data_IF_875053159664
#
_entry.id   IF_875053159664
#
_cell.length_a   1.000
_cell.length_b   1.000
_cell.length_c   1.000
_cell.angle_alpha   90.00
_cell.angle_beta   90.00
_cell.angle_gamma   90.00
#
_symmetry.space_group_name_H-M   'P 1'
#
loop_
_entity.id
_entity.type
_entity.pdbx_description
1 polymer ?
#
# COMPACT_ATOMS: atom_id res chain seq x y z
N UNK A 1 -52.44 -74.74 3.29
CA UNK A 1 -51.23 -74.73 2.13
C UNK A 1 -52.01 -73.22 1.58
N UNK A 2 -53.16 -73.06 1.16
CA UNK A 2 -53.75 -72.45 0.13
C UNK A 2 -53.86 -70.99 1.04
N UNK A 3 -53.99 -70.52 1.79
CA UNK A 3 -53.89 -69.62 3.21
C UNK A 3 -52.58 -68.79 3.50
N UNK A 4 -51.32 -69.83 2.84
CA UNK A 4 -50.11 -69.29 3.54
C UNK A 4 -49.63 -68.93 2.13
N UNK A 5 -49.58 -69.69 1.11
CA UNK A 5 -49.64 -68.96 -0.15
C UNK A 5 -50.57 -67.94 -0.98
N UNK A 6 -51.38 -67.35 0.21
CA UNK A 6 -52.09 -65.91 -0.47
C UNK A 6 -51.21 -65.06 0.50
N UNK A 7 -50.68 -65.22 1.58
CA UNK A 7 -50.28 -63.94 2.24
C UNK A 7 -48.54 -64.00 1.71
N UNK A 8 -47.99 -64.61 1.45
CA UNK A 8 -46.37 -64.68 0.66
C UNK A 8 -46.72 -63.81 -0.32
N UNK A 9 -48.05 -64.18 -1.43
CA UNK A 9 -48.38 -63.23 -2.77
C UNK A 9 -49.11 -62.08 -2.17
N UNK A 10 -49.04 -61.54 -1.20
CA UNK A 10 -49.35 -59.72 -0.86
C UNK A 10 -48.46 -59.23 -0.29
N UNK A 11 -47.34 -60.16 0.29
CA UNK A 11 -46.08 -59.40 0.44
C UNK A 11 -45.21 -58.67 -0.64
N UNK A 12 -45.40 -59.94 -1.83
CA UNK A 12 -44.39 -59.60 -2.97
C UNK A 12 -44.66 -58.93 -4.16
N UNK A 13 -46.40 -58.34 -3.58
CA UNK A 13 -46.80 -57.22 -4.73
C UNK A 13 -46.58 -55.95 -3.98
N UNK A 14 -46.30 -55.53 -2.47
CA UNK A 14 -45.84 -55.00 -1.61
C UNK A 14 -44.60 -54.27 -1.45
N UNK A 15 -43.79 -55.15 -2.14
CA UNK A 15 -42.05 -54.60 -2.42
C UNK A 15 -42.16 -53.81 -3.94
N UNK A 16 -43.17 -53.82 -4.18
CA UNK A 16 -42.78 -53.53 -6.51
C UNK A 16 -43.42 -52.37 -6.40
N UNK A 17 -44.06 -51.39 -5.86
CA UNK A 17 -44.94 -50.19 -5.68
C UNK A 17 -43.89 -49.08 -5.78
N UNK A 18 -42.89 -49.25 -4.91
CA UNK A 18 -41.38 -48.19 -4.54
C UNK A 18 -40.78 -47.79 -5.16
N UNK A 19 -40.74 -48.56 -6.39
CA UNK A 19 -39.39 -48.16 -6.90
C UNK A 19 -39.75 -47.32 -8.30
N UNK A 20 -41.22 -46.22 -8.37
CA UNK A 20 -41.42 -45.21 -9.06
C UNK A 20 -41.69 -44.04 -8.64
N UNK A 21 -40.93 -44.15 -7.22
CA UNK A 21 -40.92 -42.67 -6.44
C UNK A 21 -39.71 -42.15 -7.31
N UNK A 22 -39.71 -41.34 -8.37
CA UNK A 22 -38.94 -40.69 -9.44
C UNK A 22 -37.48 -40.26 -8.91
N UNK A 23 -36.31 -40.23 -8.94
CA UNK A 23 -35.13 -39.53 -8.23
C UNK A 23 -35.20 -38.53 -8.97
N UNK A 24 -36.08 -37.26 -7.88
CA UNK A 24 -35.60 -36.18 -8.11
C UNK A 24 -33.93 -35.99 -8.26
N UNK A 25 -33.30 -35.24 -8.80
CA UNK A 25 -32.10 -35.05 -9.18
C UNK A 25 -32.43 -33.76 -8.07
N UNK A 26 -32.01 -33.98 -6.89
CA UNK A 26 -31.57 -32.91 -5.99
C UNK A 26 -30.64 -32.60 -6.59
N UNK A 27 -31.08 -31.65 -7.28
CA UNK A 27 -29.63 -30.64 -7.56
C UNK A 27 -29.11 -29.67 -6.22
N UNK A 28 -28.27 -30.67 -5.91
CA UNK A 28 -27.43 -29.67 -4.59
C UNK A 28 -26.96 -28.41 -5.60
N UNK A 29 -27.99 -27.23 -5.26
CA UNK A 29 -27.48 -26.32 -5.43
C UNK A 29 -26.02 -26.08 -4.38
N UNK A 30 -25.12 -25.59 -5.81
CA UNK A 30 -23.85 -25.58 -5.46
C UNK A 30 -23.65 -24.90 -4.11
N UNK A 31 -23.25 -25.52 -2.96
CA UNK A 31 -23.30 -23.93 -1.70
C UNK A 31 -21.94 -22.88 -2.24
N UNK A 32 -22.96 -21.94 -3.20
CA UNK A 32 -21.69 -20.80 -3.28
C UNK A 32 -21.95 -19.62 -2.38
N UNK A 33 -20.85 -19.93 -1.58
CA UNK A 33 -20.20 -18.64 -0.74
C UNK A 33 -20.41 -17.36 -1.27
N UNK A 34 -21.36 -16.33 -0.64
CA UNK A 34 -21.36 -15.08 -1.43
C UNK A 34 -21.23 -14.39 -0.21
N UNK A 35 -20.13 -13.23 -0.08
CA UNK A 35 -19.65 -11.90 0.81
C UNK A 35 -19.31 -11.30 0.64
N UNK A 36 -20.27 -10.33 0.66
CA UNK A 36 -19.93 -8.91 0.84
C UNK A 36 -18.92 -8.02 1.63
N UNK A 37 -18.20 -7.10 0.79
CA UNK A 37 -17.26 -6.39 1.90
C UNK A 37 -17.15 -5.13 1.82
N UNK A 38 -17.34 -4.27 2.31
CA UNK A 38 -17.58 -2.84 2.65
C UNK A 38 -15.85 -2.23 3.10
N UNK A 39 -15.26 -1.77 2.61
CA UNK A 39 -14.44 -0.85 2.91
C UNK A 39 -14.48 0.60 3.15
N UNK A 40 -13.95 1.18 4.52
CA UNK A 40 -14.34 2.01 5.17
C UNK A 40 -12.90 2.78 5.19
N UNK A 41 -12.50 3.27 4.18
CA UNK A 41 -11.18 4.18 3.74
C UNK A 41 -11.22 5.28 4.76
N UNK A 42 -9.98 5.50 5.07
CA UNK A 42 -9.60 6.59 6.27
C UNK A 42 -8.47 7.25 6.07
N UNK A 43 -8.07 8.35 6.42
CA UNK A 43 -6.93 9.24 6.47
C UNK A 43 -6.70 9.69 7.68
N UNK A 44 -5.68 10.04 8.58
CA UNK A 44 -5.27 11.01 9.51
C UNK A 44 -5.54 12.52 9.15
N UNK A 45 -6.00 13.19 10.29
CA UNK A 45 -5.89 14.60 9.64
C UNK A 45 -4.20 14.71 9.90
N UNK A 46 -3.77 14.48 11.27
CA UNK A 46 -2.16 14.66 11.49
C UNK A 46 -1.04 13.47 11.22
N UNK A 47 -0.55 14.55 9.97
CA UNK A 47 0.17 13.06 9.08
C UNK A 47 1.34 12.33 9.87
N UNK A 48 1.76 13.08 10.75
CA UNK A 48 2.39 13.09 12.23
C UNK A 48 1.71 11.59 12.89
N UNK A 49 0.47 11.45 13.09
CA UNK A 49 -0.27 10.73 14.25
C UNK A 49 0.48 8.74 13.87
N UNK A 50 0.60 8.69 14.78
CA UNK A 50 0.68 7.02 14.95
C UNK A 50 -0.55 6.32 15.29
N UNK A 51 -0.96 5.47 14.01
CA UNK A 51 -2.26 5.01 14.81
C UNK A 51 -2.60 4.15 15.80
N UNK A 52 -3.23 3.85 16.36
CA UNK A 52 -3.31 2.47 17.44
C UNK A 52 -3.62 1.55 16.33
N UNK A 53 -2.77 0.02 16.11
CA UNK A 53 -3.68 -0.91 15.23
C UNK A 53 -4.87 -0.95 16.16
N UNK A 54 -6.05 -1.22 15.55
CA UNK A 54 -7.38 -1.70 15.67
C UNK A 54 -7.77 -2.50 14.65
N UNK A 55 -7.73 -3.34 15.37
CA UNK A 55 -7.86 -4.97 14.60
C UNK A 55 -9.32 -5.11 13.48
N UNK A 56 -9.56 -5.01 12.21
CA UNK A 56 -11.25 -5.63 11.95
C UNK A 56 -11.61 -6.76 12.64
N UNK A 57 -12.99 -6.64 13.44
CA UNK A 57 -13.32 -7.66 13.66
C UNK A 57 -14.73 -8.30 12.69
N UNK A 58 -14.68 -7.34 11.24
CA UNK A 58 -15.47 -7.51 10.09
C UNK A 58 -17.06 -6.76 10.71
N UNK A 59 -17.76 -6.73 11.70
CA UNK A 59 -19.14 -5.68 11.98
C UNK A 59 -18.56 -4.07 11.74
N UNK A 60 -19.65 -4.33 11.36
CA UNK A 60 -19.56 -2.28 11.75
C UNK A 60 -19.29 -1.77 12.62
N UNK A 61 -18.38 -0.69 12.55
CA UNK A 61 -17.95 -0.29 13.57
C UNK A 61 -18.68 1.32 14.07
N UNK A 62 -18.87 1.08 15.34
CA UNK A 62 -19.46 3.08 15.50
C UNK A 62 -19.13 3.99 15.44
N UNK A 63 -19.57 4.55 14.99
CA UNK A 63 -19.07 6.29 14.16
C UNK A 63 -17.98 6.41 15.21
N UNK A 64 -18.32 6.61 16.31
CA UNK A 64 -17.34 7.78 17.54
C UNK A 64 -16.12 6.70 17.45
N UNK A 65 -15.85 5.50 17.45
CA UNK A 65 -14.79 4.53 17.58
C UNK A 65 -13.84 4.62 16.00
N UNK A 66 -14.45 4.39 15.28
CA UNK A 66 -13.55 4.22 14.04
C UNK A 66 -13.36 5.89 13.40
N UNK A 67 -14.91 6.30 12.96
CA UNK A 67 -15.33 7.71 12.35
C UNK A 67 -15.03 8.93 12.90
N UNK A 68 -13.89 9.18 13.99
CA UNK A 68 -13.49 10.14 14.85
C UNK A 68 -12.79 11.22 13.72
N UNK A 69 -14.27 12.16 13.77
CA UNK A 69 -14.08 13.57 12.68
C UNK A 69 -13.17 14.37 13.00
N UNK A 70 -12.31 14.63 14.43
CA UNK A 70 -11.29 15.53 14.69
C UNK A 70 -10.14 14.72 14.09
N UNK A 71 -10.16 13.29 14.52
CA UNK A 71 -8.58 12.50 13.84
C UNK A 71 -8.65 12.50 12.43
N UNK A 72 -9.60 11.53 12.02
CA UNK A 72 -9.63 11.28 10.53
C UNK A 72 -10.75 11.55 9.38
N UNK A 73 -10.70 11.49 8.57
CA UNK A 73 -11.71 11.79 7.35
C UNK A 73 -11.88 10.29 6.23
N UNK A 74 -12.64 10.75 5.74
CA UNK A 74 -13.24 9.41 5.01
C UNK A 74 -12.10 9.78 3.60
N UNK A 75 -11.30 9.28 3.03
CA UNK A 75 -10.53 8.96 1.62
C UNK A 75 -11.15 8.41 0.54
N UNK A 76 -11.42 9.39 -0.39
CA UNK A 76 -12.06 8.99 -1.79
C UNK A 76 -10.88 8.54 -2.76
N UNK A 77 -11.15 8.24 -3.76
CA UNK A 77 -10.27 8.04 -5.26
C UNK A 77 -8.47 6.99 -5.01
N UNK A 78 -8.91 6.21 -3.67
CA UNK A 78 -7.91 5.31 -3.54
C UNK A 78 -8.80 4.10 -4.19
N UNK A 79 -7.29 3.24 -4.97
CA UNK A 79 -7.51 1.99 -5.62
C UNK A 79 -6.89 1.10 -4.70
N UNK A 80 -7.83 0.26 -4.35
CA UNK A 80 -7.90 -1.45 -4.08
C UNK A 80 -7.67 -2.42 -5.11
N UNK A 81 -6.43 -3.40 -5.34
CA UNK A 81 -6.67 -4.44 -5.77
C UNK A 81 -6.83 -5.99 -4.97
N UNK A 82 -7.70 -6.50 -5.49
CA UNK A 82 -8.65 -7.56 -4.32
C UNK A 82 -8.32 -8.77 -5.45
N UNK A 83 -7.52 -10.13 -4.69
CA UNK A 83 -6.71 -10.86 -5.43
C UNK A 83 -7.35 -12.21 -4.54
N UNK A 84 -7.60 -13.43 -4.99
CA UNK A 84 -8.33 -14.75 -4.75
C UNK A 84 -6.68 -15.58 -4.43
N UNK A 85 -6.50 -15.29 -3.45
CA UNK A 85 -5.38 -16.21 -2.46
C UNK A 85 -5.55 -17.63 -1.87
N UNK A 86 -6.88 -18.05 -1.86
CA UNK A 86 -7.53 -18.98 -1.88
C UNK A 86 -6.63 -20.62 -1.66
N UNK A 87 -5.80 -20.59 -2.98
CA UNK A 87 -4.68 -21.78 -2.95
C UNK A 87 -3.96 -21.97 -2.28
N UNK A 88 -3.03 -20.80 -2.21
CA UNK A 88 -1.96 -20.51 -1.26
C UNK A 88 -2.15 -20.50 0.32
N UNK A 89 -3.81 -20.30 0.41
CA UNK A 89 -3.79 -20.65 2.09
C UNK A 89 -3.90 -22.09 2.33
N UNK A 90 -4.47 -22.90 1.23
CA UNK A 90 -5.14 -24.23 1.79
C UNK A 90 -3.47 -24.92 1.30
N UNK A 91 -2.52 -24.22 0.82
CA UNK A 91 -1.49 -24.98 0.49
C UNK A 91 -0.91 -25.17 1.41
N UNK A 92 -0.71 -23.54 2.32
CA UNK A 92 -0.07 -23.76 3.83
C UNK A 92 -0.74 -24.04 5.13
N UNK A 93 -1.83 -24.30 5.31
CA UNK A 93 -2.78 -25.14 5.51
C UNK A 93 -2.43 -26.69 5.68
N UNK A 94 -1.92 -27.30 4.68
CA UNK A 94 -1.91 -29.31 4.31
C UNK A 94 -0.28 -28.60 5.07
N UNK A 95 0.60 -27.51 4.97
CA UNK A 95 2.03 -27.64 5.60
C UNK A 95 1.79 -27.31 7.00
N UNK A 96 0.63 -27.24 7.56
CA UNK A 96 0.05 -26.93 8.95
C UNK A 96 1.04 -25.72 9.80
N UNK A 97 0.43 -24.52 8.78
CA UNK A 97 1.21 -23.48 9.48
C UNK A 97 -0.73 -22.95 9.93
N UNK A 98 -0.54 -22.29 10.88
CA UNK A 98 -1.46 -21.69 11.87
C UNK A 98 -1.76 -20.38 11.22
N UNK A 99 -3.24 -20.11 11.21
CA UNK A 99 -3.85 -18.44 10.85
C UNK A 99 -3.00 -17.63 10.91
N UNK A 100 -1.82 -17.45 12.43
CA UNK A 100 -1.38 -16.28 12.84
C UNK A 100 -0.20 -16.44 11.85
N UNK A 101 0.27 -17.50 11.31
CA UNK A 101 1.56 -17.66 10.28
C UNK A 101 1.42 -17.10 8.81
N UNK A 102 0.15 -17.65 8.73
CA UNK A 102 -0.58 -16.95 7.37
C UNK A 102 -0.35 -15.38 7.56
N UNK A 103 -1.05 -15.23 8.20
CA UNK A 103 -1.30 -13.51 8.33
C UNK A 103 -0.16 -13.00 8.60
N UNK A 104 1.07 -13.38 9.46
CA UNK A 104 1.86 -13.03 9.50
C UNK A 104 3.07 -12.27 8.06
N UNK A 105 3.09 -13.51 7.12
CA UNK A 105 3.08 -13.34 5.86
C UNK A 105 2.98 -12.77 5.05
N UNK A 106 1.59 -11.97 4.96
CA UNK A 106 1.04 -10.95 4.20
C UNK A 106 1.04 -9.59 5.07
N UNK A 107 1.39 -9.60 6.22
CA UNK A 107 1.60 -8.25 7.42
C UNK A 107 3.38 -8.03 7.19
N UNK A 108 3.97 -8.63 6.76
CA UNK A 108 5.56 -8.75 6.96
C UNK A 108 6.21 -8.33 5.12
N UNK A 109 5.18 -8.70 4.44
CA UNK A 109 5.63 -8.67 3.06
C UNK A 109 5.06 -7.21 2.17
N UNK A 110 5.98 -6.87 1.55
CA UNK A 110 5.57 -5.65 1.10
C UNK A 110 4.41 -5.17 0.18
N UNK A 111 3.53 -4.88 -0.14
CA UNK A 111 2.39 -4.46 -0.61
C UNK A 111 2.83 -4.86 -1.86
N UNK A 112 3.86 -4.29 -2.88
CA UNK A 112 3.78 -4.05 -4.22
C UNK A 112 4.36 -5.95 -4.46
N UNK A 113 5.15 -6.38 -3.36
CA UNK A 113 6.38 -7.36 -3.65
C UNK A 113 4.70 -8.79 -3.49
N UNK A 114 3.91 -8.34 -2.71
CA UNK A 114 2.54 -9.43 -2.77
C UNK A 114 1.84 -9.41 -3.90
N UNK A 115 1.59 -8.18 -4.48
CA UNK A 115 1.01 -7.58 -5.65
C UNK A 115 1.39 -8.72 -6.76
N UNK A 116 2.98 -8.76 -6.93
CA UNK A 116 3.57 -9.46 -8.24
C UNK A 116 3.48 -10.72 -7.98
N UNK A 117 3.59 -11.14 -6.62
CA UNK A 117 3.25 -12.81 -6.13
C UNK A 117 2.17 -13.18 -6.47
N UNK A 118 0.59 -12.90 -6.76
CA UNK A 118 -0.42 -12.73 -7.10
C UNK A 118 -1.00 -12.35 -7.84
N UNK A 119 0.10 -11.48 -8.92
CA UNK A 119 -0.59 -11.04 -10.13
C UNK A 119 -1.85 -11.56 -10.91
N UNK A 120 -1.76 -12.79 -11.31
CA UNK A 120 -2.52 -13.88 -12.20
C UNK A 120 -3.75 -14.40 -11.12
N UNK A 121 -4.10 -13.87 -9.83
CA UNK A 121 -4.94 -13.93 -8.91
C UNK A 121 -5.97 -12.67 -8.88
N UNK A 122 -5.72 -11.43 -9.39
CA UNK A 122 -6.30 -10.56 -9.05
C UNK A 122 -8.19 -10.53 -9.84
N UNK A 123 -8.59 -10.49 -9.09
CA UNK A 123 -10.52 -11.08 -9.43
C UNK A 123 -11.06 -9.67 -9.32
N UNK A 124 -10.95 -8.42 -8.54
CA UNK A 124 -11.56 -7.09 -8.52
C UNK A 124 -10.42 -5.96 -8.55
N UNK A 125 -11.05 -4.79 -8.73
CA UNK A 125 -10.57 -3.93 -8.63
C UNK A 125 -11.25 -2.42 -8.13
N UNK A 126 -11.81 -2.12 -7.24
CA UNK A 126 -12.11 -1.08 -6.96
C UNK A 126 -11.53 0.18 -6.52
N UNK A 127 -12.65 1.35 -5.97
CA UNK A 127 -12.07 2.69 -6.06
C UNK A 127 -12.78 3.60 -4.96
N UNK A 128 -12.39 4.03 -3.98
CA UNK A 128 -13.42 4.39 -2.92
C UNK A 128 -14.07 6.05 -3.15
N UNK A 129 -15.17 6.27 -2.88
CA UNK A 129 -16.23 7.07 -3.16
C UNK A 129 -16.91 7.48 -2.28
N UNK A 130 -17.59 8.24 -2.15
CA UNK A 130 -19.03 8.84 -1.62
C UNK A 130 -20.35 8.10 -1.61
N UNK A 131 -20.66 7.24 -0.47
CA UNK A 131 -21.70 6.00 -0.61
C UNK A 131 -23.03 6.70 0.54
N UNK A 132 -23.79 7.15 0.06
CA UNK A 132 -25.27 6.85 1.37
C UNK A 132 -24.35 8.57 2.19
N UNK A 133 -23.45 9.59 1.65
CA UNK A 133 -22.86 10.74 2.75
C UNK A 133 -21.40 10.47 3.63
N UNK A 134 -21.15 9.07 3.10
CA UNK A 134 -20.27 8.67 3.58
C UNK A 134 -19.14 8.71 3.25
N UNK A 135 -18.50 9.64 3.22
CA UNK A 135 -16.37 9.32 1.89
C UNK A 135 -15.77 8.60 2.25
N UNK A 136 -15.32 7.90 1.61
CA UNK A 136 -13.73 6.65 1.49
C UNK A 136 -14.55 5.32 1.67
N UNK A 137 -15.72 5.29 1.13
CA UNK A 137 -16.21 4.09 0.69
C UNK A 137 -16.09 2.84 -0.41
N UNK A 138 -16.18 2.11 -0.11
CA UNK A 138 -15.86 1.10 -1.78
C UNK A 138 -17.07 -0.19 -1.09
N UNK A 139 -17.42 -1.05 -2.30
CA UNK A 139 -18.12 -2.30 -1.90
C UNK A 139 -17.65 -3.17 -3.29
N UNK A 140 -17.30 -4.67 -2.96
CA UNK A 140 -17.49 -5.46 -3.56
C UNK A 140 -18.24 -6.78 -2.96
N UNK A 141 -18.38 -7.69 -3.99
CA UNK A 141 -18.84 -9.31 -3.69
C UNK A 141 -17.82 -9.95 -3.69
N UNK A 142 -17.70 -11.03 -2.90
CA UNK A 142 -16.61 -12.50 -3.54
C UNK A 142 -17.98 -13.58 -3.67
N UNK A 143 -17.55 -14.60 -4.56
CA UNK A 143 -18.35 -15.73 -4.71
C UNK A 143 -17.43 -16.37 -4.75
N UNK A 144 -17.47 -17.53 -4.11
CA UNK A 144 -16.42 -18.86 -4.06
C UNK A 144 -17.95 -20.52 -4.27
N UNK A 145 -17.07 -21.44 -4.54
CA UNK A 145 -17.01 -22.58 -4.52
C UNK A 145 -16.10 -23.38 -3.52
N UNK A 146 -15.14 -23.19 -3.17
CA UNK A 146 -14.23 -23.62 -2.31
C UNK A 146 -15.11 -23.13 -0.75
N UNK A 147 -14.56 -24.21 0.23
CA UNK A 147 -15.15 -24.38 1.36
C UNK A 147 -14.35 -23.49 2.16
N UNK A 148 -13.32 -22.78 2.02
CA UNK A 148 -12.09 -21.88 2.65
C UNK A 148 -11.80 -20.53 1.94
N UNK A 149 -12.71 -19.96 1.05
CA UNK A 149 -11.77 -18.93 0.64
C UNK A 149 -11.30 -17.79 1.10
N UNK A 150 -10.13 -17.60 0.21
CA UNK A 150 -9.33 -16.25 0.98
C UNK A 150 -8.90 -15.43 -0.31
N UNK A 151 -9.09 -13.89 0.67
CA UNK A 151 -8.97 -13.14 -0.42
C UNK A 151 -8.22 -12.00 0.20
N UNK A 152 -7.14 -11.42 -0.44
CA UNK A 152 -5.84 -9.85 -0.26
C UNK A 152 -6.47 -9.28 -0.85
N UNK A 153 -6.60 -7.79 0.08
CA UNK A 153 -7.07 -6.89 -0.38
C UNK A 153 -5.86 -5.93 -0.10
N UNK A 154 -5.23 -5.16 -1.08
CA UNK A 154 -4.18 -4.21 -1.35
C UNK A 154 -4.89 -2.72 -1.85
N UNK A 155 -4.38 -1.78 -0.80
CA UNK A 155 -3.94 -0.62 -1.44
C UNK A 155 -2.80 0.08 -2.40
N UNK A 156 -3.32 -0.24 -3.54
CA UNK A 156 -2.58 -0.14 -4.89
C UNK A 156 -2.14 1.42 -5.39
N UNK A 157 -2.94 2.74 -5.12
CA UNK A 157 -3.06 3.72 -5.93
C UNK A 157 -3.80 4.99 -4.87
N UNK A 158 -3.31 6.06 -4.60
CA UNK A 158 -4.29 6.91 -3.57
C UNK A 158 -3.74 8.30 -4.16
N UNK A 159 -5.08 9.28 -3.66
CA UNK A 159 -5.05 10.84 -4.76
C UNK A 159 -3.64 11.21 -4.10
N UNK A 160 -3.45 12.63 -4.78
CA UNK A 160 -2.29 13.75 -4.24
C UNK A 160 -2.99 14.62 -2.76
N UNK A 161 -2.74 14.10 -1.50
CA UNK A 161 -3.32 15.48 -0.78
C UNK A 161 -2.41 16.64 -0.80
N UNK A 162 -3.13 17.47 -1.15
CA UNK A 162 -3.00 18.92 -0.87
C UNK A 162 -1.45 18.51 -1.69
N UNK A 163 -1.37 18.24 -3.17
CA UNK A 163 -0.37 18.27 -3.95
C UNK A 163 0.86 16.95 -3.52
N UNK A 164 0.52 16.39 -2.17
CA UNK A 164 1.62 15.62 -1.40
C UNK A 164 1.17 14.08 -1.61
N UNK A 165 2.26 13.46 -1.92
CA UNK A 165 1.91 11.99 -2.02
C UNK A 165 1.71 10.77 -0.95
N UNK A 166 0.96 10.40 -0.42
CA UNK A 166 0.73 9.28 0.60
C UNK A 166 1.78 8.52 0.43
N UNK A 167 2.84 8.46 1.80
CA UNK A 167 3.88 7.49 1.36
C UNK A 167 3.77 6.14 2.82
N UNK A 168 2.93 6.08 3.03
CA UNK A 168 2.36 4.91 3.82
C UNK A 168 0.79 4.45 3.66
N UNK A 169 0.66 3.50 2.36
CA UNK A 169 -0.29 3.20 2.24
C UNK A 169 -1.01 2.27 3.40
N UNK A 170 -2.38 1.65 3.16
CA UNK A 170 -2.91 0.41 3.80
C UNK A 170 -2.01 -0.12 4.21
N UNK A 171 -1.61 -1.37 5.67
CA UNK A 171 -1.48 -2.77 5.67
C UNK A 171 -2.33 -3.76 4.84
N UNK A 172 -1.52 -4.49 4.28
CA UNK A 172 -2.33 -5.35 3.53
C UNK A 172 -3.21 -6.22 4.52
N UNK A 173 -4.43 -6.49 3.91
CA UNK A 173 -5.83 -7.42 4.45
C UNK A 173 -6.17 -8.99 4.05
N UNK A 174 -5.53 -9.62 4.59
CA UNK A 174 -5.79 -11.22 4.53
C UNK A 174 -7.23 -11.52 5.16
N UNK A 175 -7.84 -12.00 4.31
CA UNK A 175 -9.52 -12.50 4.81
C UNK A 175 -9.61 -13.68 4.76
N UNK A 176 -9.80 -14.66 6.01
CA UNK A 176 -9.75 -16.10 5.41
C UNK A 176 -11.65 -16.52 5.58
N UNK A 177 -12.48 -16.80 4.79
CA UNK A 177 -13.45 -16.71 5.22
C UNK A 177 -14.05 -18.56 5.45
N UNK A 178 -14.67 -18.81 6.16
CA UNK A 178 -16.08 -17.77 6.42
C UNK A 178 -15.40 -17.02 7.56
N UNK A 179 -15.97 -15.90 7.92
CA UNK A 179 -15.99 -15.33 9.38
C UNK A 179 -16.80 -15.60 10.13
N UNK A 180 -16.72 -15.91 11.06
CA UNK A 180 -17.43 -15.77 12.41
C UNK A 180 -17.55 -14.74 12.89
N UNK A 181 -19.09 -14.53 13.04
CA UNK A 181 -19.61 -13.31 13.86
C UNK A 181 -19.14 -13.26 15.76
N UNK A 182 -18.89 -12.69 15.87
CA UNK A 182 -17.81 -11.90 17.27
C UNK A 182 -19.31 -12.17 18.13
N UNK A 183 -20.13 -11.68 18.05
CA UNK A 183 -21.60 -11.73 18.48
C UNK A 183 -22.23 -12.59 19.21
N UNK A 184 -22.21 -13.71 18.13
CA UNK A 184 -22.91 -15.02 17.48
C UNK A 184 -22.47 -16.07 17.62
N UNK A 185 -21.62 -17.13 18.49
CA UNK A 185 -21.05 -18.21 17.86
C UNK A 185 -21.84 -19.08 17.05
N UNK A 186 -20.93 -19.61 16.11
CA UNK A 186 -22.16 -20.76 15.15
C UNK A 186 -21.88 -19.66 13.94
N UNK A 187 -22.57 -18.45 14.11
CA UNK A 187 -22.99 -17.70 12.48
C UNK A 187 -21.67 -17.32 12.68
N UNK A 188 -21.74 -16.75 10.34
CA UNK A 188 -21.07 -16.49 10.09
C UNK A 188 -21.53 -15.36 9.05
N UNK A 189 -20.75 -14.23 9.05
CA UNK A 189 -20.58 -12.52 8.82
C UNK A 189 -20.60 -13.06 7.05
N UNK A 190 -22.18 -12.75 6.80
CA UNK A 190 -22.23 -12.22 4.88
C UNK A 190 -22.06 -11.31 4.68
N UNK A 191 -21.70 -9.97 5.20
CA UNK A 191 -21.23 -8.86 4.99
C UNK A 191 -19.89 -8.39 5.99
N UNK A 192 -18.73 -8.18 5.64
CA UNK A 192 -17.54 -7.48 6.18
C UNK A 192 -17.09 -6.62 5.99
N UNK A 193 -17.42 -5.68 6.94
CA UNK A 193 -16.54 -4.53 7.14
C UNK A 193 -15.12 -4.17 7.37
N UNK A 194 -14.66 -3.53 6.97
CA UNK A 194 -12.89 -3.57 6.97
C UNK A 194 -12.41 -1.96 6.77
N UNK A 195 -11.49 -1.78 7.59
CA UNK A 195 -11.52 -0.31 8.43
C UNK A 195 -9.73 0.37 7.66
N UNK A 196 -9.59 0.09 6.91
CA UNK A 196 -8.05 0.68 6.30
C UNK A 196 -7.63 1.94 6.37
N UNK A 197 -6.55 2.35 7.10
CA UNK A 197 -6.30 3.56 7.43
C UNK A 197 -4.92 3.83 6.36
N UNK A 198 -4.82 4.89 6.27
CA UNK A 198 -3.70 5.63 5.99
C UNK A 198 -2.84 6.56 6.97
N UNK A 199 -1.88 6.38 7.21
CA UNK A 199 -0.80 8.37 8.22
C UNK A 199 0.20 8.17 7.19
N UNK A 200 0.38 9.77 7.91
CA UNK A 200 1.75 9.80 6.61
C UNK A 200 1.50 10.45 4.99
N UNK A 201 1.69 11.76 4.62
CA UNK A 201 1.94 12.16 3.69
C UNK A 201 3.61 12.41 3.26
N UNK A 202 4.03 13.15 2.46
CA UNK A 202 5.49 13.79 2.00
C UNK A 202 4.98 15.05 2.23
N UNK A 203 5.11 15.39 3.89
CA UNK A 203 5.53 16.73 4.24
C UNK A 203 6.84 17.63 3.66
N UNK A 204 6.47 18.46 2.63
CA UNK A 204 7.57 19.21 2.57
C UNK A 204 8.15 19.67 4.21
N UNK A 205 9.49 19.30 4.23
CA UNK A 205 10.20 19.93 5.40
C UNK A 205 9.48 21.50 5.50
N UNK A 206 8.95 22.45 6.12
CA UNK A 206 9.18 23.61 6.65
C UNK A 206 10.50 24.37 6.02
N UNK A 207 10.65 25.07 4.93
CA UNK A 207 12.00 25.30 4.58
C UNK A 207 12.50 25.52 6.19
N UNK A 208 13.39 25.11 6.79
CA UNK A 208 14.02 25.39 8.12
C UNK A 208 14.56 27.04 7.47
N UNK A 209 13.75 28.26 8.10
CA UNK A 209 14.60 29.58 7.88
C UNK A 209 15.70 29.62 8.56
N UNK A 210 17.09 28.97 7.45
CA UNK A 210 18.52 29.38 7.48
C UNK A 210 18.61 30.67 8.34
N UNK A 211 18.88 30.85 9.80
CA UNK A 211 19.19 32.19 10.40
C UNK A 211 20.14 33.08 9.31
N UNK A 212 20.33 33.92 8.68
CA UNK A 212 20.88 34.85 8.08
C UNK A 212 21.94 34.30 8.24
N UNK A 213 22.90 33.38 7.86
CA UNK A 213 24.23 33.40 7.75
C UNK A 213 24.96 34.70 8.54
N UNK A 214 25.77 35.12 9.63
CA UNK A 214 26.21 36.13 9.25
C UNK A 214 27.06 36.42 8.49
N UNK A 215 27.32 37.25 7.66
CA UNK A 215 28.58 37.75 6.56
C UNK A 215 29.65 37.23 7.30
N UNK A 216 30.78 36.19 6.43
CA UNK A 216 31.92 36.11 7.56
C UNK A 216 32.47 37.87 7.41
N UNK A 217 32.19 37.83 8.96
CA UNK A 217 33.64 38.79 8.62
C UNK A 217 34.77 38.50 7.87
N UNK A 218 35.06 40.08 7.24
CA UNK A 218 36.27 39.85 6.08
C UNK A 218 37.21 39.52 7.09
N UNK A 219 38.07 38.22 6.67
CA UNK A 219 39.12 37.10 7.33
C UNK A 219 40.51 37.99 7.19
N UNK A 220 40.68 38.37 8.28
CA UNK A 220 41.91 39.73 8.04
C UNK A 220 43.16 38.55 7.10
N UNK A 221 43.43 39.78 5.90
CA UNK A 221 44.59 39.51 5.14
C UNK A 221 45.80 39.16 5.82
N UNK A 222 46.04 38.08 5.97
CA UNK A 222 47.41 37.23 6.27
C UNK A 222 48.52 38.01 5.78
N UNK A 223 49.21 38.66 6.31
CA UNK A 223 50.33 38.97 5.29
C UNK A 223 51.31 38.39 4.85
N UNK A 224 51.58 38.69 3.39
CA UNK A 224 51.93 37.60 2.37
C UNK A 224 53.73 38.23 2.44
N UNK A 225 54.41 37.39 2.89
CA UNK A 225 55.41 37.21 2.83
C UNK A 225 56.16 37.66 1.13
N UNK A 226 57.00 38.23 0.95
CA UNK A 226 57.58 38.47 -0.15
C UNK A 226 58.57 37.50 -0.42
N UNK A 227 58.15 36.44 -1.57
CA UNK A 227 59.06 35.68 -2.06
C UNK A 227 60.19 36.43 -3.28
N UNK A 228 61.46 36.15 -2.37
CA UNK A 228 63.16 36.86 -3.44
C UNK A 228 63.41 35.83 -3.93
N UNK A 229 62.52 35.56 -5.14
CA UNK A 229 63.14 35.01 -6.04
C UNK A 229 63.15 35.19 -7.77
N UNK A 230 62.78 36.48 -8.01
CA UNK A 230 62.35 36.83 -9.46
C UNK A 230 62.12 38.12 -9.66
N UNK A 231 63.33 39.15 -9.57
CA UNK A 231 63.16 40.21 -10.10
C UNK A 231 64.99 40.28 -11.21
N UNK A 232 64.70 39.92 -11.74
CA UNK A 232 65.62 39.49 -13.31
C UNK A 232 64.76 39.85 -14.11
N UNK A 233 63.89 40.93 -14.99
CA UNK A 233 63.75 41.20 -16.28
C UNK A 233 63.69 42.30 -16.25
N UNK A 234 63.11 43.48 -15.40
CA UNK A 234 62.66 44.41 -15.24
C UNK A 234 64.09 45.21 -15.54
N UNK A 235 65.00 45.75 -14.78
CA UNK A 235 65.88 46.12 -14.78
C UNK A 235 66.90 46.25 -15.63
N UNK A 236 66.64 45.14 -16.59
CA UNK A 236 68.00 44.71 -18.10
C UNK A 236 66.85 45.97 -19.33
N UNK A 237 65.86 45.82 -19.03
CA UNK A 237 65.17 46.94 -20.27
C UNK A 237 65.59 48.48 -19.83
N UNK A 238 65.52 48.71 -18.96
CA UNK A 238 65.84 50.41 -18.90
C UNK A 238 66.99 50.49 -18.89
N UNK A 239 68.31 49.62 -18.77
CA UNK A 239 69.39 49.99 -19.35
C UNK A 239 69.97 49.99 -20.70
N UNK A 240 69.23 49.36 -21.47
CA UNK A 240 69.31 49.09 -22.70
C UNK A 240 68.56 50.33 -23.25
N UNK A 241 67.48 51.15 -22.88
CA UNK A 241 67.12 52.40 -23.50
C UNK A 241 67.84 53.15 -23.53
N UNK A 242 68.53 53.58 -22.03
CA UNK A 242 69.52 54.59 -21.81
C UNK A 242 70.66 54.26 -22.94
N UNK A 243 71.12 53.37 -22.78
CA UNK A 243 72.11 53.52 -23.82
C UNK A 243 72.05 53.59 -25.92
N UNK A 244 70.65 53.16 -26.07
CA UNK A 244 70.22 53.32 -26.92
C UNK A 244 69.80 54.97 -27.86
N UNK A 245 69.30 55.66 -26.27
CA UNK A 245 69.19 57.26 -26.63
C UNK A 245 70.41 57.78 -26.52
N UNK A 246 71.41 57.69 -25.96
CA UNK A 246 73.04 58.27 -26.11
C UNK A 246 73.68 58.14 -27.06
N UNK A 247 73.75 56.56 -27.87
CA UNK A 247 73.94 56.80 -28.71
C UNK A 247 72.89 57.16 -29.92
N UNK A 248 71.93 57.67 -29.95
CA UNK A 248 71.32 57.95 -31.10
C UNK A 248 71.58 59.56 -30.97
N UNK A 249 71.57 60.43 -30.05
CA UNK A 249 72.13 61.58 -29.99
C UNK A 249 73.42 62.19 -30.19
N UNK A 250 74.50 60.91 -29.88
CA UNK A 250 75.76 61.12 -30.23
C UNK A 250 76.10 60.74 -31.85
N UNK A 251 75.20 60.28 -32.54
CA UNK A 251 75.36 59.50 -34.22
C UNK A 251 74.84 61.59 -34.63
N UNK A 252 73.66 62.06 -34.05
CA UNK A 252 73.33 63.14 -34.39
C UNK A 252 73.91 64.42 -34.39
N UNK A 253 74.70 64.17 -32.98
CA UNK A 253 75.54 65.09 -33.12
C UNK A 253 76.67 65.26 -33.77
N UNK A 254 77.56 63.86 -34.95
CA UNK A 254 78.54 63.91 -35.39
C UNK A 254 77.99 64.42 -37.24
N UNK A 255 76.61 64.63 -37.33
CA UNK A 255 76.12 64.54 -38.98
C UNK A 255 76.06 66.13 -39.06
N UNK A 256 76.81 67.24 -38.32
CA UNK A 256 76.34 68.97 -38.18
C UNK A 256 77.70 68.96 -38.14
#
# INVERSE_FOLDING_TARGET
MKKLIKFISFLFLFSLSVSLLGTTKVNAEEDILKTEFILHKRMYIDPKANPKEVSNTGLEMPDEEFMNKETTYGLNDVVFEIYDVSEYVRKQREEKKSTQEIQKYFSDTKPNQLAENFKNNLVDTVVTKTINGESGMAVFEATSKEEIPAYLILEKAAPLIKGQKIIKLAMPMLIILPVENPLEEGNYLSTIHLYPKNAQYDVPEPEKKVPPTPKPDPKPKKPFLPQTGEIKSAMAILGVVVIAVVFWIWKNKRST
#
